data_IF_403602381141
#
_entry.id   IF_403602381141
#
_cell.length_a   1.000
_cell.length_b   1.000
_cell.length_c   1.000
_cell.angle_alpha   90.00
_cell.angle_beta   90.00
_cell.angle_gamma   90.00
#
_symmetry.space_group_name_H-M   'P 1'
#
loop_
_entity.id
_entity.type
_entity.pdbx_description
1 polymer ?
#
# COMPACT_ATOMS: atom_id res chain seq x y z
N UNK A 1 -16.15 -18.86 -14.02
CA UNK A 1 -14.62 -18.84 -13.61
C UNK A 1 -14.35 -17.61 -12.69
N UNK A 2 -13.62 -17.74 -11.42
CA UNK A 2 -13.37 -16.47 -10.79
C UNK A 2 -12.91 -15.56 -11.43
N UNK A 3 -12.94 -14.37 -11.37
CA UNK A 3 -12.13 -12.88 -12.15
C UNK A 3 -11.32 -12.97 -11.06
N UNK A 4 -10.37 -13.51 -9.94
CA UNK A 4 -9.44 -13.45 -9.04
C UNK A 4 -9.01 -14.97 -8.63
N UNK A 5 -8.34 -15.60 -9.56
CA UNK A 5 -7.97 -16.94 -8.89
C UNK A 5 -7.11 -17.14 -7.99
N UNK A 6 -6.23 -18.28 -7.44
CA UNK A 6 -4.81 -17.80 -6.92
C UNK A 6 -4.33 -17.79 -7.70
N UNK A 7 -2.62 -17.49 -7.50
CA UNK A 7 -2.05 -17.17 -8.22
C UNK A 7 -1.01 -18.10 -8.88
N UNK A 8 -0.96 -18.08 -9.99
CA UNK A 8 0.14 -19.36 -10.78
C UNK A 8 1.37 -19.66 -9.72
N UNK A 9 2.28 -20.47 -10.24
CA UNK A 9 3.16 -20.56 -9.22
C UNK A 9 4.38 -19.47 -9.94
N UNK A 10 5.35 -18.93 -8.73
CA UNK A 10 5.90 -18.24 -8.91
C UNK A 10 7.30 -18.57 -10.02
N UNK A 11 7.31 -19.72 -10.56
CA UNK A 11 7.85 -19.57 -11.60
C UNK A 11 7.56 -19.20 -13.16
N UNK A 12 6.19 -19.79 -13.42
CA UNK A 12 5.36 -18.81 -14.02
C UNK A 12 5.16 -17.50 -14.48
N UNK A 13 5.36 -16.80 -13.06
CA UNK A 13 4.89 -15.39 -12.81
C UNK A 13 6.47 -14.67 -13.25
N UNK A 14 7.56 -15.57 -12.82
CA UNK A 14 8.84 -15.40 -13.46
C UNK A 14 9.06 -14.99 -14.86
N UNK A 15 8.49 -15.76 -15.75
CA UNK A 15 8.26 -15.77 -17.48
C UNK A 15 7.54 -15.00 -18.01
N UNK A 16 6.41 -14.36 -17.47
CA UNK A 16 5.76 -13.63 -18.09
C UNK A 16 5.80 -11.91 -17.80
N UNK A 17 7.04 -11.17 -16.68
CA UNK A 17 7.31 -10.14 -16.66
C UNK A 17 7.94 -9.69 -17.94
N UNK A 18 7.84 -8.26 -18.33
CA UNK A 18 8.64 -7.80 -19.16
C UNK A 18 8.48 -6.49 -18.82
N UNK A 19 10.11 -5.73 -18.57
CA UNK A 19 10.14 -5.64 -17.33
C UNK A 19 10.27 -3.42 -18.01
N UNK A 20 9.65 -3.60 -19.40
CA UNK A 20 10.05 -2.05 -19.87
C UNK A 20 8.50 -1.78 -19.83
N UNK A 21 7.07 -3.21 -19.99
CA UNK A 21 5.82 -2.72 -19.88
C UNK A 21 5.58 -2.55 -18.57
N UNK A 22 5.69 -3.53 -17.87
CA UNK A 22 4.79 -3.68 -16.82
C UNK A 22 5.13 -3.52 -15.30
N UNK A 23 6.47 -2.56 -15.38
CA UNK A 23 7.00 -2.12 -13.89
C UNK A 23 6.99 -0.76 -13.95
N UNK A 24 6.31 -0.17 -13.11
CA UNK A 24 6.09 1.13 -13.19
C UNK A 24 7.25 1.76 -12.27
N UNK A 25 8.45 3.62 -13.01
CA UNK A 25 9.33 3.48 -12.20
C UNK A 25 8.19 4.82 -11.28
N UNK A 26 8.97 4.43 -10.59
CA UNK A 26 8.07 6.20 -9.02
C UNK A 26 9.51 6.55 -8.83
N UNK A 27 9.85 7.24 -9.82
CA UNK A 27 11.07 8.40 -9.66
C UNK A 27 10.75 9.30 -8.62
N UNK A 28 12.53 9.60 -7.71
CA UNK A 28 12.53 10.42 -6.12
C UNK A 28 11.84 11.69 -6.60
N UNK A 29 11.26 12.37 -7.71
CA UNK A 29 10.33 13.89 -7.67
C UNK A 29 9.42 12.93 -6.97
N UNK A 30 8.67 11.90 -7.38
CA UNK A 30 7.01 11.54 -7.15
C UNK A 30 6.98 11.69 -4.96
N UNK A 31 5.92 12.58 -5.25
CA UNK A 31 5.13 12.82 -3.49
C UNK A 31 4.33 11.12 -3.33
N UNK A 32 4.70 10.42 -2.34
CA UNK A 32 4.04 9.56 -1.94
C UNK A 32 3.73 10.01 -0.46
N UNK A 33 2.48 9.30 -0.16
CA UNK A 33 1.68 10.31 1.13
C UNK A 33 1.13 9.05 2.30
N UNK A 34 0.84 9.41 3.06
CA UNK A 34 0.62 8.20 3.92
C UNK A 34 -0.28 9.07 4.76
N UNK A 35 -1.30 8.30 5.56
CA UNK A 35 -1.88 8.62 7.19
C UNK A 35 -2.02 7.83 8.08
N UNK A 36 -1.06 8.04 9.13
CA UNK A 36 -0.93 6.41 9.95
C UNK A 36 -1.27 7.12 11.12
N UNK A 37 -1.26 6.34 12.16
CA UNK A 37 -1.70 6.53 13.84
C UNK A 37 0.08 6.37 14.87
N UNK A 38 0.10 7.75 15.15
CA UNK A 38 1.26 7.97 15.77
C UNK A 38 1.33 7.23 17.40
N UNK A 39 0.08 7.17 17.74
CA UNK A 39 -0.22 7.27 19.11
C UNK A 39 -0.90 5.79 19.55
N UNK A 40 -1.28 4.66 20.57
CA UNK A 40 -2.09 3.25 20.76
C UNK A 40 -1.01 2.69 21.15
N UNK A 41 -1.51 1.20 21.43
CA UNK A 41 -0.94 0.14 21.44
C UNK A 41 -0.45 -0.10 20.09
N UNK A 42 -0.47 -0.20 19.21
CA UNK A 42 0.56 -0.54 17.99
C UNK A 42 0.59 0.44 17.04
N UNK A 43 1.69 1.80 18.01
CA UNK A 43 2.06 3.12 17.13
C UNK A 43 3.34 2.78 16.50
N UNK A 44 2.50 3.41 14.89
CA UNK A 44 3.67 3.52 14.05
C UNK A 44 4.63 4.68 13.41
N UNK A 45 5.81 4.12 13.07
CA UNK A 45 6.13 5.93 12.21
C UNK A 45 6.06 5.70 10.99
N UNK A 46 6.39 6.92 10.58
CA UNK A 46 6.11 7.21 8.99
C UNK A 46 7.26 6.47 7.96
N UNK A 47 7.76 6.21 8.35
CA UNK A 47 8.70 5.59 7.80
C UNK A 47 9.30 4.01 7.79
N UNK A 48 8.38 3.42 8.96
CA UNK A 48 8.82 1.97 9.45
C UNK A 48 8.04 1.18 8.74
N UNK A 49 8.80 0.01 8.52
CA UNK A 49 7.81 -0.96 7.43
C UNK A 49 7.08 -1.95 8.67
N UNK A 50 6.13 -2.37 8.92
CA UNK A 50 5.47 -3.30 9.22
C UNK A 50 6.22 -4.65 9.05
N UNK A 51 6.97 -5.31 9.70
CA UNK A 51 7.06 -6.92 10.09
C UNK A 51 6.76 -7.90 10.85
N UNK A 52 5.20 -7.99 10.97
CA UNK A 52 4.40 -8.59 11.37
C UNK A 52 3.30 -8.87 10.41
N UNK A 53 2.51 -10.15 10.16
CA UNK A 53 1.70 -10.31 8.72
C UNK A 53 1.83 -11.60 8.72
N UNK A 54 0.44 -12.08 7.99
CA UNK A 54 -0.50 -10.94 6.86
C UNK A 54 -1.25 -10.40 8.40
N UNK A 55 -1.86 -9.30 7.79
CA UNK A 55 -2.98 -8.78 8.57
C UNK A 55 -4.30 -8.71 7.89
N UNK A 56 -5.36 -9.37 8.65
CA UNK A 56 -6.53 -9.41 7.54
C UNK A 56 -6.90 -7.80 7.02
N UNK A 57 -6.91 -7.10 7.18
CA UNK A 57 -7.13 -5.73 6.37
C UNK A 57 -6.27 -5.25 5.54
N UNK A 58 -5.10 -5.93 5.28
CA UNK A 58 -3.56 -5.30 4.75
C UNK A 58 -3.98 -6.34 3.07
N UNK A 59 -4.44 -5.23 2.02
CA UNK A 59 -3.93 -5.68 0.61
C UNK A 59 -2.39 -6.37 0.22
N UNK A 60 -2.53 -7.02 -0.29
CA UNK A 60 -1.16 -7.04 -0.61
C UNK A 60 -0.21 -7.20 0.18
N UNK A 61 0.15 -7.82 1.23
CA UNK A 61 0.52 -8.17 2.80
C UNK A 61 1.51 -9.19 1.90
N UNK A 62 2.74 -9.15 1.88
CA UNK A 62 3.96 -10.85 1.36
C UNK A 62 3.91 -11.29 2.06
N UNK A 63 3.82 -11.09 3.88
CA UNK A 63 3.93 -12.33 4.78
C UNK A 63 3.58 -13.61 4.51
N UNK A 64 4.81 -14.26 4.73
CA UNK A 64 4.42 -15.86 4.85
C UNK A 64 3.38 -15.91 5.89
N UNK A 65 2.26 -16.79 5.99
CA UNK A 65 1.57 -17.26 7.21
C UNK A 65 2.18 -18.26 8.01
N UNK A 66 2.21 -17.76 9.19
CA UNK A 66 2.24 -18.64 10.69
C UNK A 66 1.93 -19.51 10.55
N UNK A 67 2.66 -20.31 11.81
CA UNK A 67 2.69 -22.07 12.11
C UNK A 67 0.39 -22.59 12.12
N UNK A 68 0.08 -21.10 12.66
CA UNK A 68 -1.58 -21.62 13.06
C UNK A 68 -2.50 -20.73 11.95
N UNK A 69 -1.79 -20.29 10.96
CA UNK A 69 -2.27 -19.81 9.75
C UNK A 69 -2.82 -18.32 9.87
N UNK A 70 -1.99 -17.90 11.13
CA UNK A 70 -2.20 -16.44 11.75
C UNK A 70 -0.95 -15.92 11.06
N UNK A 71 -0.86 -14.24 11.08
CA UNK A 71 0.15 -13.66 11.56
C UNK A 71 1.20 -13.79 12.37
N UNK A 72 2.26 -13.80 11.47
CA UNK A 72 3.62 -14.04 12.14
C UNK A 72 4.51 -12.91 12.54
N UNK A 73 5.83 -12.66 13.04
CA UNK A 73 6.77 -11.76 12.57
C UNK A 73 7.47 -12.17 11.90
N UNK A 74 8.37 -11.12 10.88
CA UNK A 74 9.30 -11.89 9.69
C UNK A 74 10.34 -10.73 9.24
N UNK A 75 11.22 -10.84 9.73
CA UNK A 75 11.87 -9.57 9.27
C UNK A 75 12.48 -9.21 8.01
N UNK A 76 12.42 -10.43 6.91
CA UNK A 76 12.22 -10.58 5.72
C UNK A 76 11.29 -10.01 4.68
N UNK A 77 10.11 -9.99 5.27
CA UNK A 77 9.04 -8.75 4.99
C UNK A 77 8.06 -8.04 5.44
N UNK A 78 8.80 -7.19 5.09
CA UNK A 78 8.86 -5.52 5.76
C UNK A 78 7.22 -5.06 4.81
N UNK A 79 6.36 -4.40 4.94
CA UNK A 79 5.81 -3.99 4.25
C UNK A 79 4.83 -2.28 4.99
N UNK A 80 4.51 -2.04 3.21
CA UNK A 80 4.47 -0.26 3.87
C UNK A 80 3.72 0.45 2.58
N UNK A 81 2.17 1.65 3.05
CA UNK A 81 1.79 1.62 2.05
C UNK A 81 1.25 3.29 2.11
N UNK A 82 1.49 3.57 0.66
CA UNK A 82 1.22 5.09 0.39
C UNK A 82 -0.09 5.07 -0.64
N UNK A 83 -0.50 6.45 -0.80
CA UNK A 83 -1.59 6.77 -1.81
C UNK A 83 -0.26 7.95 -2.39
N UNK A 84 -1.31 8.67 -3.66
CA UNK A 84 0.15 9.42 -4.25
C UNK A 84 -0.65 10.96 -4.12
N UNK A 85 -1.82 11.00 -2.75
CA UNK A 85 -2.49 12.28 -2.57
C UNK A 85 -2.89 11.93 -1.72
N UNK A 86 -3.29 13.20 -0.95
CA UNK A 86 -3.69 12.91 0.46
C UNK A 86 -5.28 12.51 0.31
N UNK A 87 -5.96 12.58 -0.38
CA UNK A 87 -7.66 11.93 -0.74
C UNK A 87 -7.33 10.58 -0.71
N UNK A 88 -6.47 9.87 -1.26
CA UNK A 88 -6.28 8.45 -1.60
C UNK A 88 -6.26 7.73 -0.16
N UNK A 89 -5.14 8.55 0.43
CA UNK A 89 -4.53 8.28 1.72
C UNK A 89 -5.78 8.18 2.86
N UNK A 90 -6.60 9.05 3.03
CA UNK A 90 -7.93 9.60 3.88
C UNK A 90 -8.97 8.18 3.34
N UNK A 91 -9.27 8.19 2.20
CA UNK A 91 -10.39 7.33 1.76
C UNK A 91 -9.59 5.96 2.13
N UNK A 92 -8.75 5.36 1.69
CA UNK A 92 -7.78 4.37 2.18
C UNK A 92 -8.12 3.90 3.94
N UNK A 93 -7.51 4.77 4.65
CA UNK A 93 -7.50 4.81 6.11
C UNK A 93 -8.78 4.69 7.08
N UNK A 94 -9.37 5.48 6.08
CA UNK A 94 -11.03 6.04 7.59
C UNK A 94 -12.21 5.23 6.43
N UNK A 95 -11.92 3.96 5.50
CA UNK A 95 -12.83 3.28 4.36
C UNK A 95 -13.93 2.42 5.34
N UNK A 96 -13.46 2.14 6.79
CA UNK A 96 -14.39 1.39 6.98
C UNK A 96 -15.24 2.14 8.22
N UNK A 97 -14.59 3.12 8.72
CA UNK A 97 -15.87 4.22 9.63
C UNK A 97 -16.36 5.48 8.18
N UNK A 98 -15.97 5.82 7.54
CA UNK A 98 -16.11 7.00 6.55
C UNK A 98 -15.84 8.15 7.90
N UNK A 99 -15.50 8.07 8.67
CA UNK A 99 -15.43 9.34 9.61
C UNK A 99 -13.68 9.66 9.93
N UNK A 100 -13.63 10.66 9.68
CA UNK A 100 -11.89 11.49 9.85
C UNK A 100 -11.98 11.83 11.16
N UNK A 101 -11.49 10.65 12.18
CA UNK A 101 -11.34 11.38 13.79
C UNK A 101 -9.56 11.57 13.13
N UNK A 102 -9.34 13.09 13.58
CA UNK A 102 -7.84 13.57 13.68
C UNK A 102 -7.39 13.36 15.09
N UNK A 103 -7.93 13.20 16.14
CA UNK A 103 -7.49 13.22 17.57
C UNK A 103 -7.08 11.64 18.20
N UNK A 104 -8.02 10.61 17.73
CA UNK A 104 -7.76 9.23 18.55
C UNK A 104 -6.54 8.55 18.08
N UNK A 105 -5.67 8.30 18.57
CA UNK A 105 -4.66 7.91 18.25
C UNK A 105 -3.54 8.51 17.81
N UNK A 106 -3.49 9.66 17.98
CA UNK A 106 -2.84 10.84 17.16
C UNK A 106 -2.54 10.32 15.22
N UNK A 107 -3.29 10.61 14.60
CA UNK A 107 -3.22 10.39 13.19
C UNK A 107 -1.92 11.28 12.75
N UNK A 108 -1.21 11.19 11.85
CA UNK A 108 -0.52 11.96 11.11
C UNK A 108 -0.70 11.92 9.54
N UNK A 109 -0.58 12.91 8.98
CA UNK A 109 -0.29 12.93 7.60
C UNK A 109 1.04 12.85 7.37
N UNK A 110 1.67 12.34 6.71
CA UNK A 110 3.35 12.24 5.81
C UNK A 110 3.10 12.34 4.76
N UNK A 111 3.61 13.43 4.13
CA UNK A 111 4.50 13.47 2.58
C UNK A 111 6.18 13.36 2.70
N UNK A 112 6.52 12.25 1.82
CA UNK A 112 7.85 11.84 1.36
C UNK A 112 8.27 12.15 0.19
N UNK A 113 9.53 12.35 -0.43
CA UNK A 113 9.68 11.45 -1.75
C UNK A 113 11.02 10.59 -1.67
N UNK A 114 10.80 9.26 -2.70
CA UNK A 114 11.68 8.37 -2.58
C UNK A 114 13.15 8.91 -2.62
N UNK A 115 14.17 8.47 -2.40
CA UNK A 115 15.50 8.38 -2.01
C UNK A 115 16.11 8.31 -3.78
N UNK A 116 15.71 6.75 -4.30
CA UNK A 116 15.75 6.77 -5.39
C UNK A 116 14.39 6.35 -6.17
N UNK A 117 14.59 6.18 -8.04
CA UNK A 117 13.90 5.13 -8.30
C UNK A 117 12.72 4.07 -7.51
N UNK A 118 11.54 3.61 -6.94
CA UNK A 118 11.54 2.45 -6.95
C UNK A 118 10.65 1.45 -8.16
N UNK A 119 10.58 0.53 -8.47
CA UNK A 119 10.24 -0.56 -9.47
C UNK A 119 9.17 -1.44 -8.84
N UNK A 120 7.94 -0.56 -9.23
CA UNK A 120 6.80 -1.24 -8.75
C UNK A 120 6.20 -2.61 -9.88
N UNK A 121 5.41 -3.46 -9.66
CA UNK A 121 5.18 -4.13 -10.77
C UNK A 121 3.24 -3.69 -10.68
N UNK A 122 3.13 -3.07 -12.28
CA UNK A 122 2.16 -2.41 -12.68
C UNK A 122 0.79 -3.57 -12.38
N UNK A 123 0.26 -3.64 -11.62
CA UNK A 123 -1.30 -4.22 -11.02
C UNK A 123 -2.62 -3.60 -11.74
N UNK A 124 -2.35 -2.44 -12.42
CA UNK A 124 -3.46 -1.76 -12.97
C UNK A 124 -3.56 -1.61 -14.75
N UNK A 125 -2.60 -2.31 -15.44
CA UNK A 125 -1.85 -2.29 -16.42
C UNK A 125 -2.11 -4.16 -17.30
N UNK A 126 -1.94 -4.70 -17.87
CA UNK A 126 -2.38 -5.84 -18.61
C UNK A 126 -1.33 -7.00 -17.93
N UNK A 127 -0.84 -6.94 -17.34
CA UNK A 127 0.28 -8.07 -16.26
C UNK A 127 -0.39 -8.92 -15.96
N UNK A 128 -1.75 -8.71 -14.88
CA UNK A 128 -2.41 -9.05 -14.48
C UNK A 128 -3.97 -10.27 -15.22
N UNK A 129 -3.62 -9.92 -16.68
CA UNK A 129 -4.52 -10.84 -17.34
C UNK A 129 -3.66 -11.46 -18.36
N UNK A 130 -2.32 -11.47 -18.17
CA UNK A 130 -1.39 -12.21 -18.86
C UNK A 130 -1.42 -13.64 -18.01
N UNK A 131 -1.25 -13.25 -17.07
CA UNK A 131 -1.01 -13.97 -15.80
C UNK A 131 -1.87 -14.99 -15.04
N UNK A 132 -3.28 -14.61 -15.85
CA UNK A 132 -4.60 -15.04 -15.15
C UNK A 132 -5.13 -14.71 -13.98
N UNK A 133 -5.13 -13.27 -14.02
CA UNK A 133 -5.74 -12.61 -12.94
C UNK A 133 -6.76 -11.47 -13.82
N UNK A 134 -7.72 -11.31 -13.07
CA UNK A 134 -8.50 -9.80 -13.53
C UNK A 134 -8.39 -8.27 -12.88
N UNK A 135 -8.80 -7.17 -13.33
CA UNK A 135 -8.73 -5.93 -12.21
C UNK A 135 -9.05 -6.05 -11.25
N UNK A 136 -10.42 -6.99 -10.89
CA UNK A 136 -10.38 -7.40 -9.31
C UNK A 136 -9.41 -7.57 -8.87
N UNK A 137 -7.72 -7.87 -8.93
CA UNK A 137 -6.96 -8.07 -8.12
C UNK A 137 -6.68 -6.69 -7.26
N UNK A 138 -6.90 -5.53 -7.32
CA UNK A 138 -7.16 -4.11 -6.75
C UNK A 138 -8.09 -4.11 -6.16
N UNK A 139 -9.43 -4.78 -5.72
CA UNK A 139 -10.65 -4.94 -5.10
C UNK A 139 -10.89 -6.38 -4.87
N UNK A 140 -10.59 -7.11 -4.90
CA UNK A 140 -11.17 -8.45 -3.92
C UNK A 140 -10.45 -9.21 -3.27
N UNK A 141 -11.19 -10.22 -2.66
CA UNK A 141 -10.63 -10.78 -1.20
C UNK A 141 -9.37 -10.25 -0.97
N UNK A 142 -8.96 -9.93 -0.09
CA UNK A 142 -7.54 -10.12 0.51
C UNK A 142 -6.55 -10.99 1.00
N UNK A 143 -6.96 -12.06 1.20
CA UNK A 143 -6.52 -13.51 1.25
C UNK A 143 -6.33 -13.91 -0.25
N UNK A 144 -6.50 -13.59 -0.81
CA UNK A 144 -6.04 -14.00 -2.20
C UNK A 144 -5.23 -12.54 -3.03
N UNK A 145 -5.47 -11.74 -2.59
CA UNK A 145 -4.49 -10.75 -2.89
C UNK A 145 -3.27 -10.50 -1.86
N UNK A 146 -3.28 -11.11 -0.77
CA UNK A 146 -1.98 -11.45 -0.25
C UNK A 146 -1.46 -12.65 -0.68
N UNK A 147 -2.12 -14.25 -1.36
CA UNK A 147 -1.70 -15.03 -2.27
C UNK A 147 -0.52 -14.39 -3.49
N UNK A 148 -1.64 -13.70 -3.57
CA UNK A 148 -0.61 -12.88 -5.24
C UNK A 148 0.22 -11.96 -4.89
N UNK A 149 0.49 -11.29 -3.54
CA UNK A 149 2.04 -10.82 -2.82
C UNK A 149 2.46 -11.88 -2.58
N UNK A 150 2.55 -12.61 -2.33
CA UNK A 150 3.50 -13.76 -1.86
C UNK A 150 4.35 -14.57 -3.26
N UNK A 151 3.19 -14.50 -3.90
CA UNK A 151 3.78 -15.12 -5.50
C UNK A 151 4.73 -14.18 -6.11
N UNK A 152 4.06 -12.96 -6.43
CA UNK A 152 5.09 -11.98 -6.96
C UNK A 152 6.25 -11.70 -6.11
N UNK A 153 6.61 -11.33 -5.06
CA UNK A 153 7.55 -11.24 -3.74
C UNK A 153 8.44 -12.01 -4.55
N UNK A 154 7.81 -13.68 -4.31
CA UNK A 154 8.85 -14.81 -4.43
C UNK A 154 9.46 -14.67 -5.81
N UNK A 155 8.39 -14.62 -6.77
CA UNK A 155 8.97 -14.80 -8.28
C UNK A 155 10.15 -13.56 -8.87
N UNK A 156 9.83 -12.42 -8.09
CA UNK A 156 10.43 -11.08 -8.54
C UNK A 156 11.07 -10.32 -7.04
N UNK A 157 11.79 -10.73 -6.57
CA UNK A 157 12.66 -10.63 -5.18
C UNK A 157 13.45 -8.91 -5.16
N UNK A 158 13.56 -8.62 -6.47
CA UNK A 158 13.83 -7.56 -6.57
C UNK A 158 13.34 -6.12 -6.32
N UNK A 159 11.82 -6.43 -6.76
CA UNK A 159 11.07 -5.11 -7.20
C UNK A 159 10.65 -4.82 -5.79
N UNK A 160 10.59 -3.40 -5.71
CA UNK A 160 10.26 -2.80 -4.26
C UNK A 160 8.56 -2.71 -3.53
N UNK A 161 8.36 -3.31 -4.51
CA UNK A 161 6.32 -3.70 -3.93
C UNK A 161 5.24 -3.84 -5.53
N UNK A 162 4.03 -2.97 -5.59
CA UNK A 162 3.24 -3.69 -6.37
C UNK A 162 2.24 -2.08 -6.68
N UNK A 163 2.50 -1.57 -7.83
CA UNK A 163 1.44 -0.06 -7.90
C UNK A 163 0.14 -0.66 -8.36
N UNK A 164 -0.69 -0.29 -7.54
CA UNK A 164 -2.37 -0.79 -7.62
C UNK A 164 -3.71 0.07 -7.62
N UNK A 165 -4.64 -0.37 -8.12
CA UNK A 165 -5.70 1.33 -7.69
C UNK A 165 -6.09 0.63 -6.42
N UNK A 166 -6.42 2.09 -5.81
CA UNK A 166 -6.92 2.26 -4.88
C UNK A 166 -8.97 1.63 -5.09
N UNK A 167 -9.34 1.22 -3.77
CA UNK A 167 -10.91 0.34 -4.10
C UNK A 167 -11.74 1.62 -3.47
N UNK A 168 -11.20 2.36 -3.01
CA UNK A 168 -11.80 3.73 -2.36
C UNK A 168 -11.84 5.00 -2.69
N UNK A 169 -11.11 5.20 -3.50
CA UNK A 169 -10.78 6.78 -3.99
C UNK A 169 -11.16 6.59 -6.17
N UNK A 170 -11.92 5.88 -6.57
CA UNK A 170 -11.86 6.07 -7.69
C UNK A 170 -11.38 5.49 -8.98
N UNK A 171 -10.16 4.39 -8.19
CA UNK A 171 -8.69 3.49 -8.50
C UNK A 171 -7.85 5.13 -8.88
N UNK A 172 -7.61 5.51 -8.17
CA UNK A 172 -6.38 6.40 -7.83
C UNK A 172 -5.42 5.80 -7.41
N UNK A 173 -4.14 5.61 -8.38
CA UNK A 173 -2.72 5.14 -7.83
C UNK A 173 -2.96 4.89 -6.35
N UNK A 174 -2.64 3.95 -5.86
CA UNK A 174 -1.87 3.39 -4.08
C UNK A 174 -0.54 2.36 -4.34
N UNK A 175 0.39 2.47 -3.76
CA UNK A 175 1.39 1.80 -3.36
C UNK A 175 1.55 0.88 -2.29
N UNK A 176 1.90 -0.88 -2.33
CA UNK A 176 2.49 -1.29 -1.58
C UNK A 176 3.81 -1.75 -1.39
N UNK A 177 4.69 -1.06 -0.85
CA UNK A 177 6.29 -1.49 -0.56
C UNK A 177 6.49 -2.47 0.02
N UNK A 178 7.52 -3.52 -0.38
CA UNK A 178 8.11 -4.37 0.46
C UNK A 178 9.67 -4.36 0.75
N UNK A 179 9.88 -4.88 1.98
CA UNK A 179 11.48 -4.75 2.29
C UNK A 179 12.02 -5.62 2.62
N UNK A 180 13.22 -6.25 2.43
CA UNK A 180 14.11 -5.35 1.03
C UNK A 180 13.13 -5.69 0.11
N UNK A 181 13.99 -4.74 -0.91
CA UNK A 181 14.75 -3.34 -1.14
C UNK A 181 14.11 -2.23 -0.27
N UNK A 182 12.96 -2.15 -0.60
CA UNK A 182 12.40 -1.11 -0.37
C UNK A 182 12.84 0.17 0.56
N UNK A 183 13.39 -0.77 1.62
CA UNK A 183 13.73 0.16 2.88
C UNK A 183 14.79 1.55 2.97
N UNK A 184 15.72 0.60 1.47
CA UNK A 184 16.65 1.76 1.31
C UNK A 184 16.09 2.68 0.51
N UNK A 185 14.79 2.64 0.16
CA UNK A 185 14.08 4.08 -0.69
C UNK A 185 13.61 4.90 0.19
N UNK A 186 13.86 5.08 1.62
CA UNK A 186 13.05 5.89 2.72
C UNK A 186 14.00 6.83 2.90
N UNK A 187 13.68 8.03 2.83
CA UNK A 187 14.62 9.30 3.02
C UNK A 187 14.62 9.34 4.55
N UNK A 188 15.76 10.30 4.72
CA UNK A 188 16.06 10.48 6.40
C UNK A 188 15.22 11.68 7.08
N UNK A 189 14.33 12.10 6.21
CA UNK A 189 13.17 12.85 6.63
C UNK A 189 12.31 13.35 6.13
N UNK A 190 11.15 13.25 6.33
CA UNK A 190 9.80 13.52 5.50
C UNK A 190 10.39 15.21 4.64
N UNK A 191 9.30 14.99 3.58
CA UNK A 191 8.75 16.78 2.94
C UNK A 191 7.78 17.49 3.67
N UNK A 192 7.05 16.51 4.50
CA UNK A 192 5.90 17.24 5.68
C UNK A 192 5.66 16.19 6.43
N UNK A 193 5.05 16.39 7.72
CA UNK A 193 5.06 15.77 8.69
C UNK A 193 4.26 15.98 9.95
N UNK A 194 2.93 16.26 9.76
CA UNK A 194 1.58 16.76 10.85
C UNK A 194 1.06 16.10 11.01
N UNK A 195 0.77 16.69 12.79
CA UNK A 195 -1.02 15.96 12.95
C UNK A 195 -2.12 16.25 12.16
N UNK A 196 -3.07 15.07 12.28
CA UNK A 196 -4.24 15.34 11.35
C UNK A 196 -5.17 16.34 11.68
N UNK A 197 -4.81 16.97 13.37
CA UNK A 197 -5.57 17.87 14.07
C UNK A 197 -4.82 18.96 13.47
N UNK A 198 -3.94 19.53 12.71
CA UNK A 198 -3.11 20.51 12.34
C UNK A 198 -3.98 21.85 11.86
N UNK A 199 -4.41 22.82 12.47
CA UNK A 199 -5.37 23.91 11.82
C UNK A 199 -5.34 24.19 10.67
N UNK A 200 -3.90 24.20 9.82
CA UNK A 200 -4.08 24.16 8.77
C UNK A 200 -4.30 23.48 7.55
N UNK A 201 -5.03 22.33 7.93
CA UNK A 201 -5.03 21.06 7.65
C UNK A 201 -7.23 21.02 7.61
N UNK A 202 -7.58 21.91 8.09
CA UNK A 202 -9.45 22.09 8.82
C UNK A 202 -9.74 21.95 7.01
N UNK A 203 -9.36 23.02 6.29
CA UNK A 203 -10.47 23.49 4.96
C UNK A 203 -9.97 22.54 3.91
N UNK A 204 -8.66 22.11 4.03
CA UNK A 204 -8.18 20.83 2.84
C UNK A 204 -8.89 19.46 2.98
N UNK A 205 -9.17 18.97 4.43
CA UNK A 205 -9.50 17.57 4.86
C UNK A 205 -11.09 18.02 5.09
N UNK A 206 -11.61 19.32 4.87
CA UNK A 206 -13.09 19.15 4.97
C UNK A 206 -13.62 18.84 3.40
N UNK A 207 -12.81 19.78 2.65
CA UNK A 207 -13.15 19.38 0.79
C UNK A 207 -13.18 17.57 0.60
N UNK A 208 -11.66 17.11 0.95
CA UNK A 208 -11.38 15.54 0.96
C UNK A 208 -12.54 15.01 1.88
N UNK A 209 -13.46 14.83 2.75
CA UNK A 209 -14.12 14.31 3.25
C UNK A 209 -15.80 14.70 2.64
N UNK A 210 -15.98 15.94 1.88
CA UNK A 210 -17.01 16.57 0.93
C UNK A 210 -17.11 15.42 -0.34
N UNK A 211 -15.77 15.37 -1.06
CA UNK A 211 -15.57 14.81 -2.00
C UNK A 211 -15.83 12.87 -1.73
N UNK A 212 -15.65 12.94 -0.87
CA UNK A 212 -15.90 11.35 -0.57
C UNK A 212 -17.04 10.77 0.15
N UNK A 213 -17.71 11.78 0.36
CA UNK A 213 -18.55 11.66 1.78
C UNK A 213 -18.41 10.81 3.09
N UNK A 214 -17.25 11.12 3.76
CA UNK A 214 -16.94 11.20 5.15
C UNK A 214 -17.63 12.52 5.92
N UNK A 215 -17.02 11.98 7.30
CA UNK A 215 -17.54 13.02 8.06
C UNK A 215 -15.94 13.07 8.96
N UNK A 216 -16.24 14.39 9.20
CA UNK A 216 -14.69 15.13 9.93
C UNK A 216 -15.15 15.31 11.44
N UNK A 217 -14.16 15.19 12.20
CA UNK A 217 -14.16 14.94 13.56
C UNK A 217 -13.03 15.98 13.74
#
# INVERSE_FOLDING_TARGET
MSRLPQPPTPADLKTLLRIDEDVVAVHSGTHLVRVFAAAGAHRQRWNSFRFTGPLPHARFDPHPLGPDAGPAHDPDHGVLYFGLTVRTSVAEVFQQTSVVDRKTRRPHLVIIRPRRTLRLLDLTGLWPTRVGASQEISSGNKTVTQAWARAIRQAHPDLDGVWYRSSMDGGEPAVCLWDPPAGNAMPAAPDLLLPLDYPGLDLPLARICDELNYTLL
#
